data_IF_418843319131
#
_entry.id   IF_418843319131
#
_cell.length_a   1.000
_cell.length_b   1.000
_cell.length_c   1.000
_cell.angle_alpha   90.00
_cell.angle_beta   90.00
_cell.angle_gamma   90.00
#
_symmetry.space_group_name_H-M   'P 1'
#
loop_
_entity.id
_entity.type
_entity.pdbx_description
1 polymer ?
#
# COMPACT_ATOMS: atom_id res chain seq x y z
N UNK A 1 5.99 14.00 -11.83
CA UNK A 1 6.90 14.92 -10.79
C UNK A 1 5.75 15.69 -9.84
N UNK A 2 6.49 15.41 -8.62
CA UNK A 2 5.61 16.17 -7.62
C UNK A 2 6.64 16.76 -6.89
N UNK A 3 6.23 18.28 -6.63
CA UNK A 3 6.88 18.98 -5.71
C UNK A 3 5.57 19.63 -4.51
N UNK A 4 4.94 18.83 -4.15
CA UNK A 4 3.73 19.58 -3.16
C UNK A 4 3.43 18.77 -2.00
N UNK A 5 3.62 18.70 -0.97
CA UNK A 5 3.22 17.99 0.19
C UNK A 5 1.27 17.64 -0.16
N UNK A 6 1.35 16.40 -0.44
CA UNK A 6 -0.05 15.60 -0.40
C UNK A 6 -0.58 15.24 0.99
N UNK A 7 -1.83 15.53 1.82
CA UNK A 7 -2.03 14.94 2.69
C UNK A 7 -2.58 13.50 2.89
N UNK A 8 -2.81 13.44 1.56
CA UNK A 8 -3.37 11.61 0.76
C UNK A 8 -2.04 11.43 0.50
N UNK A 9 -1.96 9.81 0.96
CA UNK A 9 -1.14 8.72 0.37
C UNK A 9 -1.68 9.02 -0.87
N UNK A 10 -0.15 8.60 -1.73
CA UNK A 10 0.14 8.01 -3.31
C UNK A 10 0.48 6.57 -3.25
N UNK A 11 0.06 6.02 -3.87
CA UNK A 11 0.74 4.59 -4.68
C UNK A 11 1.21 4.25 -6.19
N UNK A 12 1.94 3.75 -6.38
CA UNK A 12 2.31 3.26 -7.57
C UNK A 12 2.54 2.22 -7.85
N UNK A 13 2.14 1.21 -9.01
CA UNK A 13 2.44 0.48 -9.63
C UNK A 13 3.03 0.80 -10.50
N UNK A 14 4.69 -0.18 -10.57
CA UNK A 14 5.54 -0.20 -12.18
C UNK A 14 6.17 -1.83 -12.32
N UNK A 15 5.95 -1.85 -13.45
CA UNK A 15 6.80 -2.93 -13.64
C UNK A 15 8.30 -2.60 -13.93
N UNK A 16 9.16 -2.78 -13.18
CA UNK A 16 10.36 -2.51 -13.28
C UNK A 16 11.61 -3.08 -12.61
N UNK A 17 12.60 -3.53 -12.97
CA UNK A 17 13.82 -3.88 -12.28
C UNK A 17 14.73 -2.73 -11.45
N UNK A 18 14.13 -1.96 -11.95
CA UNK A 18 14.94 -0.20 -11.78
C UNK A 18 14.29 0.96 -10.76
N UNK A 19 14.33 1.52 -9.93
CA UNK A 19 13.70 2.54 -9.51
C UNK A 19 14.82 3.50 -9.24
N UNK A 20 14.81 4.74 -9.79
CA UNK A 20 15.40 5.93 -9.63
C UNK A 20 14.71 7.06 -9.29
N UNK A 21 14.99 7.56 -8.12
CA UNK A 21 14.53 8.59 -7.48
C UNK A 21 15.32 9.71 -7.54
N UNK A 22 15.12 10.59 -7.98
CA UNK A 22 15.61 12.33 -8.18
C UNK A 22 14.91 12.91 -7.14
N UNK A 23 15.79 13.63 -6.38
CA UNK A 23 15.26 14.61 -5.52
C UNK A 23 15.74 16.19 -5.39
N UNK A 24 15.51 17.32 -5.70
CA UNK A 24 16.08 18.75 -5.84
C UNK A 24 15.05 19.19 -4.48
N UNK A 25 15.64 20.50 -4.11
CA UNK A 25 15.34 21.28 -3.05
C UNK A 25 15.88 22.66 -3.70
N UNK A 26 15.25 23.98 -2.96
CA UNK A 26 16.14 25.16 -3.20
C UNK A 26 16.59 25.05 -1.83
N UNK A 27 18.04 25.55 -1.54
CA UNK A 27 18.80 26.25 -0.96
C UNK A 27 18.21 26.90 0.32
N UNK A 28 16.71 27.56 0.15
CA UNK A 28 16.69 28.52 1.20
C UNK A 28 15.49 27.85 1.94
N UNK A 29 14.78 26.70 1.45
CA UNK A 29 13.39 26.38 2.10
C UNK A 29 13.63 25.18 2.66
N UNK A 30 14.27 24.59 3.74
CA UNK A 30 14.45 23.10 4.07
C UNK A 30 13.51 23.02 5.14
N UNK A 31 12.45 21.50 4.46
CA UNK A 31 11.37 21.33 5.50
C UNK A 31 11.95 19.75 5.74
N UNK A 32 10.74 18.93 6.11
CA UNK A 32 11.31 17.70 6.73
C UNK A 32 11.08 17.01 5.13
N UNK A 33 11.54 15.91 5.19
CA UNK A 33 11.45 15.33 3.74
C UNK A 33 10.83 14.32 3.51
N UNK A 34 10.78 13.13 2.79
CA UNK A 34 9.76 12.38 2.70
C UNK A 34 10.16 10.95 2.64
N UNK A 35 9.13 9.77 2.36
CA UNK A 35 9.46 8.53 2.71
C UNK A 35 8.85 7.89 1.63
N UNK A 36 10.05 6.72 1.01
CA UNK A 36 8.83 6.13 0.03
C UNK A 36 9.02 4.92 0.24
N UNK A 37 7.46 4.35 1.13
CA UNK A 37 7.96 2.76 1.22
C UNK A 37 7.38 2.08 -0.46
N UNK A 38 8.09 1.07 -0.09
CA UNK A 38 7.89 0.27 -1.90
C UNK A 38 8.28 -1.18 -1.11
N UNK A 39 7.65 -2.03 -2.05
CA UNK A 39 7.80 -3.61 -1.92
C UNK A 39 7.42 -4.05 -3.58
N UNK A 40 8.62 -5.49 -3.73
CA UNK A 40 8.50 -6.11 -4.95
C UNK A 40 7.43 -6.97 -4.62
N UNK A 41 6.98 -7.49 -5.72
CA UNK A 41 6.26 -8.76 -5.60
C UNK A 41 6.70 -9.99 -6.76
N UNK A 42 5.48 -10.83 -7.26
CA UNK A 42 5.69 -11.73 -8.07
C UNK A 42 4.85 -11.30 -9.18
N UNK A 43 5.40 -11.66 -10.44
CA UNK A 43 4.46 -10.69 -11.78
C UNK A 43 2.94 -11.72 -11.35
N UNK A 44 2.87 -12.96 -11.03
CA UNK A 44 1.39 -13.37 -10.81
C UNK A 44 0.67 -13.00 -10.39
N UNK A 45 0.98 -11.94 -9.00
CA UNK A 45 0.47 -10.79 -8.08
C UNK A 45 0.14 -9.64 -8.72
N UNK A 46 0.24 -9.40 -10.16
CA UNK A 46 0.51 -8.21 -10.55
C UNK A 46 -1.28 -7.34 -10.34
N UNK A 47 -2.17 -8.71 -11.00
CA UNK A 47 -3.52 -8.48 -11.02
C UNK A 47 -4.15 -7.75 -9.77
N UNK A 48 -3.89 -8.79 -8.91
CA UNK A 48 -4.19 -8.08 -7.17
C UNK A 48 -3.76 -7.16 -6.62
N UNK A 49 -2.48 -7.13 -7.00
CA UNK A 49 -1.54 -5.51 -6.85
C UNK A 49 -2.66 -4.20 -7.30
N UNK A 50 -2.63 -4.08 -8.80
CA UNK A 50 -3.36 -3.38 -9.03
C UNK A 50 -4.78 -3.18 -8.92
N UNK A 51 -5.15 -3.89 -8.70
CA UNK A 51 -7.26 -4.29 -7.69
C UNK A 51 -6.85 -4.00 -6.74
N UNK A 52 -5.89 -3.67 -6.08
CA UNK A 52 -6.13 -3.16 -4.63
C UNK A 52 -5.40 -1.66 -4.22
N UNK A 53 -4.51 -1.67 -5.43
CA UNK A 53 -3.62 0.12 -5.62
C UNK A 53 -4.95 0.88 -6.52
N UNK A 54 -5.13 0.49 -7.23
CA UNK A 54 -6.45 1.53 -8.01
C UNK A 54 -7.73 1.70 -7.65
N UNK A 55 -7.80 0.64 -6.44
CA UNK A 55 -9.65 0.76 -5.67
C UNK A 55 -9.13 2.01 -4.59
N UNK A 56 -10.05 2.99 -5.25
CA UNK A 56 -9.86 4.67 -4.29
C UNK A 56 -10.41 4.48 -2.98
N UNK A 57 -10.81 3.48 -2.52
CA UNK A 57 -11.54 3.05 -1.41
C UNK A 57 -10.40 3.07 -0.29
N UNK A 58 -9.13 2.50 -0.59
CA UNK A 58 -7.86 2.49 -0.45
C UNK A 58 -7.31 3.86 0.28
N UNK A 59 -7.94 4.97 -0.59
CA UNK A 59 -7.70 6.43 -0.15
C UNK A 59 -8.59 7.08 0.65
N UNK A 60 -10.08 6.83 0.52
CA UNK A 60 -11.09 7.17 0.92
C UNK A 60 -11.29 7.56 1.80
N UNK A 61 -10.89 7.07 2.94
CA UNK A 61 -11.39 7.05 4.58
C UNK A 61 -9.62 7.48 5.67
N UNK A 62 -9.83 8.58 6.15
CA UNK A 62 -9.10 9.06 6.81
C UNK A 62 -7.97 7.92 7.59
N UNK A 63 -8.95 7.24 8.12
CA UNK A 63 -8.92 5.73 8.78
C UNK A 63 -8.05 4.50 7.84
N UNK A 64 -8.18 4.79 6.67
CA UNK A 64 -7.35 3.90 5.73
C UNK A 64 -5.78 4.73 5.43
N UNK A 65 -5.81 6.02 5.49
CA UNK A 65 -4.52 6.42 5.29
C UNK A 65 -3.71 6.50 6.09
N UNK A 66 -4.28 6.69 7.98
CA UNK A 66 -3.38 6.27 8.59
C UNK A 66 -2.34 5.23 9.05
N UNK A 67 -3.38 4.18 8.28
CA UNK A 67 -2.60 2.73 8.27
C UNK A 67 -1.42 2.97 6.84
N UNK A 68 -1.44 3.84 6.24
CA UNK A 68 -0.56 4.03 4.66
C UNK A 68 0.70 4.90 5.94
N UNK A 69 0.37 5.91 6.35
CA UNK A 69 1.30 6.19 7.08
C UNK A 69 1.66 5.72 8.22
N UNK A 70 1.79 4.63 9.28
CA UNK A 70 2.18 4.02 10.12
C UNK A 70 2.84 2.96 9.33
N UNK A 71 4.37 3.06 10.45
CA UNK A 71 5.52 2.10 9.51
C UNK A 71 5.59 0.54 9.84
N UNK A 72 4.47 0.16 11.05
CA UNK A 72 4.13 -1.21 11.29
C UNK A 72 3.38 -1.52 10.03
N UNK A 73 2.06 -1.31 10.42
CA UNK A 73 1.26 -1.51 9.20
C UNK A 73 1.25 -1.59 7.71
N UNK A 74 2.00 -0.56 7.29
CA UNK A 74 2.47 -0.56 5.74
C UNK A 74 3.25 -1.41 5.19
N UNK A 75 4.11 -2.03 6.12
CA UNK A 75 5.11 -2.75 6.07
C UNK A 75 4.23 -3.99 6.05
N UNK A 76 3.14 -3.92 6.96
CA UNK A 76 2.82 -6.06 7.19
C UNK A 76 1.40 -5.74 6.23
N UNK A 77 1.10 -4.42 5.50
CA UNK A 77 0.11 -4.33 4.52
C UNK A 77 1.05 -4.88 2.94
N UNK A 78 2.47 -4.56 2.86
CA UNK A 78 3.11 -4.90 1.56
C UNK A 78 3.70 -6.04 2.03
N UNK A 79 3.36 -7.21 2.83
CA UNK A 79 3.50 -8.53 2.88
C UNK A 79 2.62 -9.01 2.63
N UNK A 80 1.72 -8.37 2.62
CA UNK A 80 0.11 -9.34 2.04
C UNK A 80 0.33 -9.32 0.51
N UNK A 81 0.87 -7.85 -0.05
CA UNK A 81 1.07 -7.63 -1.59
C UNK A 81 2.04 -8.25 -2.04
N UNK A 82 3.12 -8.53 -1.18
CA UNK A 82 4.26 -9.12 -1.88
C UNK A 82 4.00 -11.07 -1.60
N UNK A 83 3.15 -11.52 -0.82
CA UNK A 83 2.72 -12.86 -0.08
C UNK A 83 0.85 -13.04 -0.24
N UNK A 84 0.00 -12.99 -0.61
CA UNK A 84 -1.09 -13.15 -0.42
C UNK A 84 -1.62 -13.72 0.45
N UNK A 85 -1.08 -14.99 0.69
CA UNK A 85 -1.11 -16.38 1.54
C UNK A 85 -1.29 -15.51 2.74
N UNK A 86 -0.35 -14.80 3.23
CA UNK A 86 -0.26 -13.91 4.57
C UNK A 86 -0.79 -12.80 4.82
N UNK A 87 -2.31 -12.98 4.10
CA UNK A 87 -3.47 -12.04 4.17
C UNK A 87 -3.62 -12.62 5.82
N UNK A 88 -4.17 -14.08 5.94
CA UNK A 88 -5.15 -14.44 7.34
C UNK A 88 -4.26 -14.46 8.43
N UNK A 89 -2.68 -14.49 8.24
CA UNK A 89 -1.96 -14.38 9.46
C UNK A 89 -1.84 -12.75 10.01
N UNK A 90 -1.96 -11.91 8.88
CA UNK A 90 -1.79 -10.03 9.25
C UNK A 90 -2.74 -10.05 9.60
N UNK A 91 -4.10 -10.59 9.35
CA UNK A 91 -5.47 -9.86 9.98
C UNK A 91 -5.41 -10.57 11.21
N UNK A 92 -5.41 -11.80 11.77
CA UNK A 92 -5.17 -12.31 13.06
C UNK A 92 -4.23 -11.28 13.78
N UNK A 93 -2.83 -11.31 13.45
CA UNK A 93 -2.40 -9.70 14.32
C UNK A 93 -2.51 -8.78 14.66
N UNK A 94 -3.47 -7.78 13.44
CA UNK A 94 -3.18 -6.57 13.55
C UNK A 94 -4.78 -6.32 13.57
N UNK A 95 -5.36 -7.29 13.72
CA UNK A 95 -7.23 -6.88 13.72
C UNK A 95 -7.72 -5.82 14.67
N UNK A 96 -7.11 -5.59 15.83
CA UNK A 96 -7.53 -4.41 16.58
C UNK A 96 -7.05 -3.17 16.11
N UNK A 97 -6.04 -2.99 15.66
CA UNK A 97 -5.35 -1.55 15.01
C UNK A 97 -5.74 -1.27 13.34
N UNK A 98 -6.54 -2.63 12.91
CA UNK A 98 -7.15 -2.28 11.88
C UNK A 98 -8.61 -1.64 11.34
N UNK A 99 -8.53 -0.82 10.61
CA UNK A 99 -10.58 -0.52 10.44
C UNK A 99 -11.20 -1.92 9.79
N UNK A 100 -12.19 -2.30 10.22
CA UNK A 100 -13.05 -3.36 9.62
C UNK A 100 -13.23 -2.92 7.91
N UNK A 101 -13.39 -1.59 7.41
CA UNK A 101 -13.66 -1.21 6.23
C UNK A 101 -12.08 -1.97 5.32
N UNK A 102 -11.07 -1.35 6.07
CA UNK A 102 -9.98 -1.86 5.37
C UNK A 102 -9.68 -3.50 5.30
N UNK A 103 -10.06 -4.36 6.69
CA UNK A 103 -10.19 -5.73 6.46
C UNK A 103 -11.03 -6.16 5.53
N UNK A 104 -12.34 -5.52 5.25
CA UNK A 104 -12.88 -6.27 4.04
C UNK A 104 -12.43 -5.95 2.88
N UNK A 105 -11.96 -4.86 2.70
CA UNK A 105 -11.32 -4.43 1.45
C UNK A 105 -10.66 -5.77 1.07
N UNK A 106 -8.98 -5.85 1.86
CA UNK A 106 -8.19 -6.61 1.42
C UNK A 106 -8.78 -8.20 1.18
N UNK A 107 -9.73 -7.69 2.40
CA UNK A 107 -10.29 -9.63 2.51
C UNK A 107 -11.34 -10.18 1.25
N UNK A 108 -11.87 -9.05 1.08
CA UNK A 108 -12.61 -9.52 -1.13
C UNK A 108 -11.25 -9.68 -1.44
N UNK A 109 -10.45 -8.82 -2.11
CA UNK A 109 -9.54 -8.42 -3.36
C UNK A 109 -9.03 -10.01 -2.68
N UNK A 110 -8.24 -10.10 -2.11
CA UNK A 110 -7.13 -11.41 -1.60
C UNK A 110 -7.99 -13.03 -2.18
N UNK A 111 -9.45 -12.47 -1.41
CA UNK A 111 -10.18 -14.11 -1.57
C UNK A 111 -10.63 -14.32 -2.94
N UNK A 112 -11.05 -13.24 -3.61
CA UNK A 112 -11.23 -13.59 -4.89
C UNK A 112 -10.08 -13.62 -5.59
N UNK A 113 -9.09 -13.55 -5.69
CA UNK A 113 -7.89 -13.78 -6.06
C UNK A 113 -7.19 -15.17 -5.61
N UNK A 114 -6.99 -15.49 -4.83
CA UNK A 114 -7.03 -16.84 -4.09
C UNK A 114 -7.66 -18.18 -4.73
N UNK A 115 -8.98 -17.97 -4.68
CA UNK A 115 -10.33 -18.75 -4.86
C UNK A 115 -11.25 -17.71 -6.13
N UNK A 116 -10.35 -18.17 -7.10
CA UNK A 116 -11.70 -17.21 -8.39
C UNK A 116 -12.95 -17.93 -8.74
N UNK A 117 -12.61 -19.53 -8.24
CA UNK A 117 -13.87 -20.43 -8.71
C UNK A 117 -15.07 -20.56 -7.49
N UNK A 118 -15.14 -19.79 -6.21
CA UNK A 118 -15.92 -19.32 -5.16
C UNK A 118 -16.77 -18.60 -5.22
#
# INVERSE_FOLDING_TARGET
ETCQTYERPIAFTARSRKLWINFKTSEANSARGFQIPYVTYDEDYEQLVEDIVRDGRLYASENHQEILKDKKLIKAFFEVLAHPQNYFKYTEKHKEMLPKSFIKLLRSKVSSFLRPYK
#
